data_IF_163573421509
#
_entry.id   IF_163573421509
#
_cell.length_a   1.000
_cell.length_b   1.000
_cell.length_c   1.000
_cell.angle_alpha   90.00
_cell.angle_beta   90.00
_cell.angle_gamma   90.00
#
_symmetry.space_group_name_H-M   'P 1'
#
loop_
_entity.id
_entity.type
_entity.pdbx_description
1 polymer ?
#
# COMPACT_ATOMS: atom_id res chain seq x y z
N UNK A 1 -30.54 -64.27 36.54
CA UNK A 1 -30.54 -62.22 37.04
C UNK A 1 -30.29 -62.64 38.72
N UNK A 2 -29.36 -62.18 38.57
CA UNK A 2 -28.92 -61.90 40.01
C UNK A 2 -29.61 -61.36 40.85
N UNK A 3 -30.25 -62.00 41.83
CA UNK A 3 -30.97 -60.82 43.32
C UNK A 3 -29.80 -60.13 43.91
N UNK A 4 -29.52 -59.30 43.49
CA UNK A 4 -28.68 -58.12 44.82
C UNK A 4 -29.60 -57.81 45.70
N UNK A 5 -28.55 -58.35 47.04
CA UNK A 5 -29.35 -58.41 48.49
C UNK A 5 -29.27 -56.40 48.53
N UNK A 6 -30.65 -55.86 48.09
CA UNK A 6 -30.97 -55.06 48.58
C UNK A 6 -31.00 -54.34 50.04
N UNK A 7 -29.91 -53.97 50.63
CA UNK A 7 -29.89 -53.65 52.24
C UNK A 7 -31.37 -52.52 52.61
N UNK A 8 -32.30 -53.39 53.27
CA UNK A 8 -33.60 -52.83 53.73
C UNK A 8 -33.08 -51.95 54.72
N UNK A 9 -33.42 -50.79 54.29
CA UNK A 9 -32.83 -49.81 55.89
C UNK A 9 -33.82 -49.94 56.96
N UNK A 10 -33.19 -49.57 58.03
CA UNK A 10 -34.47 -49.69 59.46
C UNK A 10 -34.84 -48.73 59.44
N UNK A 11 -35.80 -48.44 60.38
CA UNK A 11 -36.85 -47.40 60.56
C UNK A 11 -36.46 -46.01 60.80
N UNK A 12 -35.42 -46.68 61.79
CA UNK A 12 -34.44 -45.34 62.54
C UNK A 12 -33.72 -44.86 61.72
N UNK A 13 -33.16 -45.54 60.32
CA UNK A 13 -31.81 -44.67 59.27
C UNK A 13 -33.12 -43.99 58.46
N UNK A 14 -34.31 -44.49 58.23
CA UNK A 14 -35.21 -43.65 57.22
C UNK A 14 -35.56 -42.57 57.93
N UNK A 15 -36.06 -42.15 59.68
CA UNK A 15 -36.06 -41.26 59.88
C UNK A 15 -34.86 -40.24 60.06
N UNK A 16 -33.78 -40.62 60.77
CA UNK A 16 -32.42 -39.84 60.22
C UNK A 16 -32.59 -39.44 58.75
N UNK A 17 -32.78 -39.85 57.83
CA UNK A 17 -32.88 -39.47 56.24
C UNK A 17 -33.96 -37.95 56.35
N UNK A 18 -35.24 -38.81 56.72
CA UNK A 18 -36.26 -37.30 56.68
C UNK A 18 -35.83 -36.28 58.05
N UNK A 19 -35.19 -36.55 58.70
CA UNK A 19 -35.06 -35.55 59.48
C UNK A 19 -33.49 -34.74 59.11
N UNK A 20 -33.36 -35.05 58.04
CA UNK A 20 -31.59 -34.48 57.53
C UNK A 20 -30.35 -34.72 58.55
N UNK A 21 -30.55 -35.50 59.45
CA UNK A 21 -29.61 -35.70 60.39
C UNK A 21 -28.83 -37.21 59.99
N UNK A 22 -28.68 -37.48 58.65
CA UNK A 22 -27.85 -38.90 58.01
C UNK A 22 -26.95 -38.65 57.23
N UNK A 23 -26.31 -39.72 57.59
CA UNK A 23 -24.62 -39.61 56.68
C UNK A 23 -25.00 -39.66 55.60
N UNK A 24 -23.49 -39.12 54.57
CA UNK A 24 -24.22 -39.11 53.02
C UNK A 24 -24.54 -40.67 52.98
N UNK A 25 -23.88 -41.64 53.22
CA UNK A 25 -23.92 -43.44 52.88
C UNK A 25 -25.14 -43.99 53.16
N UNK A 26 -25.94 -43.22 54.31
CA UNK A 26 -27.01 -43.87 54.76
C UNK A 26 -28.53 -43.03 53.81
N UNK A 27 -28.52 -41.82 53.54
CA UNK A 27 -28.91 -41.18 52.54
C UNK A 27 -29.39 -41.52 51.44
N UNK A 28 -28.03 -42.57 50.92
CA UNK A 28 -27.92 -43.04 49.51
C UNK A 28 -28.55 -44.23 50.01
N UNK A 29 -28.40 -45.31 50.88
CA UNK A 29 -29.16 -46.62 51.14
C UNK A 29 -30.90 -46.10 51.10
N UNK A 30 -31.24 -45.38 51.75
CA UNK A 30 -33.00 -44.99 51.85
C UNK A 30 -32.87 -44.61 51.12
N UNK A 31 -32.51 -43.62 50.02
CA UNK A 31 -32.96 -43.23 48.53
C UNK A 31 -33.16 -43.86 47.73
N UNK A 32 -32.00 -45.11 47.35
CA UNK A 32 -32.06 -46.02 46.43
C UNK A 32 -33.15 -47.15 47.03
N UNK A 33 -33.65 -47.40 48.21
CA UNK A 33 -34.57 -48.38 48.65
C UNK A 33 -36.11 -47.37 48.09
N UNK A 34 -36.11 -45.83 48.50
CA UNK A 34 -37.45 -45.22 48.04
C UNK A 34 -37.94 -45.71 46.99
N UNK A 35 -36.85 -45.45 45.87
CA UNK A 35 -37.13 -46.22 44.40
C UNK A 35 -37.65 -47.41 43.91
N UNK A 36 -37.21 -48.40 45.01
CA UNK A 36 -38.57 -49.64 45.31
C UNK A 36 -39.98 -49.40 45.34
N UNK A 37 -40.57 -50.45 44.85
CA UNK A 37 -42.10 -50.26 44.96
C UNK A 37 -42.60 -50.48 46.61
N UNK A 38 -41.64 -51.21 46.81
CA UNK A 38 -41.69 -51.01 48.47
C UNK A 38 -41.76 -50.11 49.26
N UNK A 39 -40.25 -49.64 49.21
CA UNK A 39 -40.24 -48.05 49.72
C UNK A 39 -40.78 -46.88 49.07
N UNK A 40 -41.27 -47.11 47.71
CA UNK A 40 -42.49 -45.94 47.26
C UNK A 40 -43.88 -45.81 48.34
N UNK A 41 -44.30 -47.08 48.61
CA UNK A 41 -45.33 -47.37 48.95
C UNK A 41 -45.22 -46.69 50.40
N UNK A 42 -44.40 -47.14 51.51
CA UNK A 42 -43.81 -46.56 52.68
C UNK A 42 -43.87 -44.67 52.69
N UNK A 43 -43.26 -44.61 52.05
CA UNK A 43 -42.83 -42.93 51.65
C UNK A 43 -44.51 -42.22 51.62
N UNK A 44 -45.42 -42.73 50.26
CA UNK A 44 -46.51 -42.37 50.25
C UNK A 44 -47.42 -42.41 51.72
N UNK A 45 -47.29 -43.59 52.68
CA UNK A 45 -47.61 -43.84 53.98
C UNK A 45 -47.36 -42.81 54.98
N UNK A 46 -46.15 -42.68 54.69
CA UNK A 46 -45.98 -41.61 55.36
C UNK A 46 -46.01 -40.24 55.20
N UNK A 47 -46.03 -39.94 53.97
CA UNK A 47 -46.52 -38.49 53.65
C UNK A 47 -48.44 -38.44 53.86
N UNK A 48 -49.21 -39.71 53.83
CA UNK A 48 -50.33 -39.64 54.06
C UNK A 48 -50.25 -39.00 55.62
N UNK A 49 -49.87 -39.92 56.37
CA UNK A 49 -50.03 -39.62 57.72
C UNK A 49 -49.32 -38.07 58.50
N UNK A 50 -48.27 -38.08 57.42
CA UNK A 50 -47.96 -36.25 58.06
C UNK A 50 -49.03 -35.28 57.25
N UNK A 51 -49.36 -35.71 56.28
CA UNK A 51 -50.75 -34.70 55.70
C UNK A 51 -52.04 -34.83 56.74
N UNK A 52 -52.24 -35.60 57.65
CA UNK A 52 -53.09 -35.86 58.00
C UNK A 52 -52.86 -35.29 59.48
N UNK A 53 -51.21 -35.00 60.32
CA UNK A 53 -51.48 -34.50 61.07
C UNK A 53 -51.58 -32.87 61.17
N UNK A 54 -50.69 -32.28 59.75
CA UNK A 54 -50.90 -31.17 59.33
C UNK A 54 -52.36 -30.80 59.03
N UNK A 55 -53.09 -31.10 58.63
CA UNK A 55 -54.88 -31.14 58.73
C UNK A 55 -55.41 -30.92 60.13
N UNK A 56 -54.74 -31.26 61.21
CA UNK A 56 -55.18 -31.22 62.49
C UNK A 56 -54.68 -30.46 62.92
N UNK A 57 -54.04 -29.38 62.35
CA UNK A 57 -53.62 -28.18 63.41
C UNK A 57 -52.40 -27.51 63.71
N UNK A 58 -51.45 -28.87 63.61
CA UNK A 58 -50.17 -28.64 64.47
C UNK A 58 -49.25 -26.98 64.00
N UNK A 59 -49.77 -26.12 64.69
CA UNK A 59 -49.81 -24.62 64.04
C UNK A 59 -47.80 -24.58 64.62
N UNK A 60 -47.20 -25.85 65.04
CA UNK A 60 -45.89 -25.44 65.68
C UNK A 60 -45.06 -26.02 64.76
N UNK A 61 -45.36 -26.06 63.67
CA UNK A 61 -44.39 -26.87 62.69
C UNK A 61 -43.80 -25.37 61.66
N UNK A 62 -44.65 -24.21 61.81
CA UNK A 62 -44.06 -23.04 61.40
C UNK A 62 -42.87 -22.23 62.25
N UNK A 63 -41.79 -22.36 61.60
CA UNK A 63 -40.70 -21.68 62.08
C UNK A 63 -40.67 -20.34 62.06
N UNK A 64 -41.04 -19.18 64.00
CA UNK A 64 -41.21 -18.36 63.33
C UNK A 64 -40.12 -17.50 63.27
N UNK A 65 -39.84 -17.23 61.86
CA UNK A 65 -38.73 -16.27 61.86
C UNK A 65 -39.39 -15.76 60.14
N UNK A 66 -40.20 -14.60 60.70
CA UNK A 66 -40.11 -13.56 59.37
C UNK A 66 -39.14 -13.71 58.49
N UNK A 67 -39.62 -14.34 57.32
CA UNK A 67 -38.79 -14.37 56.04
C UNK A 67 -38.67 -13.00 55.43
N UNK A 68 -37.47 -12.40 55.47
CA UNK A 68 -37.34 -10.90 55.16
C UNK A 68 -37.48 -11.32 53.35
N UNK A 69 -38.97 -11.21 53.49
CA UNK A 69 -39.50 -11.51 51.80
C UNK A 69 -38.66 -10.23 50.71
N UNK A 70 -39.16 -9.40 51.39
CA UNK A 70 -38.80 -7.79 50.60
C UNK A 70 -37.55 -7.84 50.49
N UNK A 71 -36.63 -8.03 51.33
CA UNK A 71 -35.08 -7.89 51.25
C UNK A 71 -34.46 -8.83 50.02
N UNK A 72 -35.23 -9.93 50.29
CA UNK A 72 -34.79 -11.59 49.47
C UNK A 72 -35.07 -10.97 47.84
N UNK A 73 -36.31 -10.46 47.84
CA UNK A 73 -36.50 -10.48 46.24
C UNK A 73 -36.36 -8.79 45.88
N UNK A 74 -35.70 -7.86 46.41
CA UNK A 74 -35.04 -6.56 46.20
C UNK A 74 -33.48 -7.71 45.67
N UNK A 75 -33.10 -8.67 46.68
CA UNK A 75 -31.66 -9.20 46.27
C UNK A 75 -31.60 -9.75 44.75
N UNK A 76 -33.07 -10.55 44.80
CA UNK A 76 -32.92 -11.37 43.65
C UNK A 76 -33.43 -10.52 42.67
N UNK A 77 -33.87 -9.75 42.33
CA UNK A 77 -34.09 -8.22 41.32
C UNK A 77 -32.90 -7.97 41.20
N UNK A 78 -32.19 -7.37 42.18
CA UNK A 78 -30.54 -6.80 41.79
C UNK A 78 -29.88 -7.46 41.07
N UNK A 79 -30.17 -8.63 41.52
CA UNK A 79 -28.97 -10.01 40.75
C UNK A 79 -29.30 -10.25 39.43
N UNK A 80 -31.01 -10.51 39.11
CA UNK A 80 -31.39 -10.36 37.79
C UNK A 80 -31.00 -9.19 37.08
N UNK A 81 -31.20 -8.28 37.48
CA UNK A 81 -30.99 -6.92 36.86
C UNK A 81 -29.60 -7.02 36.50
N UNK A 82 -28.61 -6.82 36.89
CA UNK A 82 -27.66 -6.61 37.12
C UNK A 82 -26.54 -8.01 36.19
N UNK A 83 -27.52 -9.13 35.98
CA UNK A 83 -27.01 -10.34 34.82
C UNK A 83 -27.70 -9.99 33.51
N UNK A 84 -28.70 -9.60 33.43
CA UNK A 84 -29.38 -8.51 32.51
C UNK A 84 -28.51 -7.55 31.85
N UNK A 85 -28.24 -6.79 32.40
CA UNK A 85 -26.92 -5.75 32.18
C UNK A 85 -26.23 -6.00 31.27
N UNK A 86 -25.06 -6.85 32.27
CA UNK A 86 -24.04 -7.80 32.20
C UNK A 86 -24.26 -8.62 30.85
N UNK A 87 -25.23 -9.37 30.82
CA UNK A 87 -25.91 -10.01 28.98
C UNK A 87 -25.76 -9.02 27.86
N UNK A 88 -26.65 -7.72 28.30
CA UNK A 88 -26.80 -6.91 27.01
C UNK A 88 -25.23 -5.95 26.22
N UNK A 89 -24.90 -5.84 28.12
CA UNK A 89 -23.13 -4.93 27.68
C UNK A 89 -22.64 -6.10 26.88
N UNK A 90 -22.38 -7.16 27.25
CA UNK A 90 -21.53 -8.06 26.53
C UNK A 90 -21.98 -8.06 24.98
N UNK A 91 -23.01 -8.59 24.61
CA UNK A 91 -23.81 -7.93 23.30
C UNK A 91 -23.66 -7.17 22.38
N UNK A 92 -23.85 -6.26 23.20
CA UNK A 92 -23.41 -4.61 22.45
C UNK A 92 -21.59 -4.39 22.34
N UNK A 93 -20.90 -4.88 23.08
CA UNK A 93 -19.41 -5.31 23.12
C UNK A 93 -18.86 -6.21 22.24
N UNK A 94 -19.65 -6.89 22.26
CA UNK A 94 -18.72 -7.93 21.00
C UNK A 94 -19.45 -7.80 19.64
N UNK A 95 -20.60 -6.31 19.52
CA UNK A 95 -20.69 -6.13 17.92
C UNK A 95 -19.70 -4.47 18.06
N UNK A 96 -19.93 -3.81 18.75
CA UNK A 96 -18.85 -2.74 19.10
C UNK A 96 -17.56 -2.72 18.61
N UNK A 97 -17.05 -3.67 19.70
CA UNK A 97 -15.48 -3.59 19.23
C UNK A 97 -15.10 -4.51 17.83
N UNK A 98 -15.29 -5.50 17.22
CA UNK A 98 -15.26 -5.42 16.18
C UNK A 98 -14.96 -4.41 15.24
N UNK A 99 -16.23 -3.44 15.33
CA UNK A 99 -16.49 -2.15 14.28
C UNK A 99 -15.63 -1.24 14.65
N UNK A 100 -15.47 -1.15 15.75
CA UNK A 100 -14.66 -0.04 16.07
C UNK A 100 -13.17 -0.41 15.60
N UNK A 101 -12.81 -1.52 15.66
CA UNK A 101 -11.65 -1.89 15.10
C UNK A 101 -11.36 -2.32 13.65
N UNK A 102 -12.49 -2.51 12.97
CA UNK A 102 -12.34 -2.43 11.30
C UNK A 102 -12.54 -1.03 11.11
N UNK A 103 -12.83 0.10 11.90
CA UNK A 103 -13.19 1.67 11.42
C UNK A 103 -11.25 1.73 12.07
N UNK A 104 -11.01 1.42 12.77
CA UNK A 104 -9.20 1.99 13.12
C UNK A 104 -8.62 1.20 11.96
N UNK A 105 -8.76 0.00 11.46
CA UNK A 105 -8.02 -0.42 10.36
C UNK A 105 -8.11 -0.21 9.10
N UNK A 106 -9.50 0.53 8.71
CA UNK A 106 -9.87 1.61 7.58
C UNK A 106 -8.66 2.51 7.86
N UNK A 107 -9.15 3.70 8.52
CA UNK A 107 -8.14 4.80 8.63
C UNK A 107 -7.14 4.59 8.88
N UNK A 108 -6.37 3.47 9.20
CA UNK A 108 -4.75 3.61 9.27
C UNK A 108 -4.26 2.71 7.74
N UNK A 109 -5.28 2.21 7.29
CA UNK A 109 -5.09 1.79 6.08
C UNK A 109 -4.89 2.62 4.98
N UNK A 110 -6.10 3.50 4.66
CA UNK A 110 -6.60 5.15 4.00
C UNK A 110 -5.56 6.13 4.38
N UNK A 111 -5.03 5.86 5.25
CA UNK A 111 -3.48 6.98 6.08
C UNK A 111 -2.62 6.30 4.68
N UNK A 112 -2.25 5.55 3.92
CA UNK A 112 -1.14 4.78 3.51
C UNK A 112 -1.62 4.54 2.06
N UNK A 113 -2.78 3.99 1.50
CA UNK A 113 -3.20 4.45 -0.05
C UNK A 113 -4.57 4.52 0.11
N UNK A 114 -4.82 4.86 -0.92
CA UNK A 114 -6.61 5.77 -1.32
C UNK A 114 -6.90 4.85 -1.83
N UNK A 115 -7.78 4.42 -0.92
CA UNK A 115 -8.80 3.28 -1.02
C UNK A 115 -10.16 3.14 -1.37
N UNK A 116 -10.71 4.91 -1.30
CA UNK A 116 -11.98 5.74 -2.30
C UNK A 116 -11.28 6.13 -3.91
N UNK A 117 -10.41 6.38 -4.14
CA UNK A 117 -9.82 7.19 -5.03
C UNK A 117 -9.55 8.48 -5.17
N UNK A 118 -9.83 9.12 -4.06
CA UNK A 118 -10.35 10.79 -3.51
C UNK A 118 -9.27 11.33 -3.22
N UNK A 119 -8.10 10.92 -3.37
CA UNK A 119 -6.69 11.80 -3.17
C UNK A 119 -6.59 13.18 -3.79
N UNK A 120 -6.45 13.09 -4.43
CA UNK A 120 -6.26 14.09 -5.47
C UNK A 120 -5.06 14.15 -6.13
N UNK A 121 -4.77 15.03 -7.23
CA UNK A 121 -3.54 14.83 -7.48
C UNK A 121 -2.46 16.24 -7.18
N UNK A 122 -1.01 15.90 -7.12
CA UNK A 122 -0.19 17.16 -6.99
C UNK A 122 0.43 17.22 -8.31
N UNK A 123 0.79 18.56 -8.96
CA UNK A 123 1.51 18.44 -10.06
C UNK A 123 3.05 19.29 -9.62
N UNK A 124 4.17 18.89 -10.24
CA UNK A 124 5.60 19.41 -10.15
C UNK A 124 6.03 19.65 -11.54
N UNK A 125 6.31 21.26 -11.33
CA UNK A 125 6.92 21.29 -12.88
C UNK A 125 8.52 21.86 -12.90
N UNK A 126 9.42 21.36 -13.01
CA UNK A 126 10.99 21.48 -12.54
C UNK A 126 11.25 22.35 -14.28
N UNK A 127 11.63 23.76 -13.78
CA UNK A 127 12.22 24.55 -14.91
C UNK A 127 13.22 24.16 -15.60
N UNK A 128 13.68 25.04 -16.88
CA UNK A 128 14.92 24.98 -17.19
C UNK A 128 15.78 24.95 -16.49
N UNK A 129 16.96 24.59 -16.53
CA UNK A 129 18.28 24.83 -15.75
C UNK A 129 17.96 24.57 -14.09
N UNK A 130 17.10 23.84 -13.73
CA UNK A 130 17.22 23.21 -12.80
C UNK A 130 16.88 21.45 -12.78
N UNK A 131 17.31 21.04 -11.47
CA UNK A 131 16.74 19.71 -11.71
C UNK A 131 15.93 18.96 -9.71
N UNK A 132 15.53 18.28 -9.99
CA UNK A 132 14.41 18.01 -8.75
C UNK A 132 14.61 16.32 -8.47
N UNK A 133 15.26 15.88 -7.08
CA UNK A 133 15.03 14.90 -6.66
C UNK A 133 14.00 14.54 -5.51
N UNK A 134 13.25 13.51 -5.99
CA UNK A 134 11.75 13.31 -4.58
C UNK A 134 12.15 12.16 -4.38
N UNK A 135 10.97 12.16 -3.33
CA UNK A 135 10.66 10.16 -2.73
C UNK A 135 9.37 10.43 -2.89
N UNK A 136 8.47 9.56 -3.04
CA UNK A 136 7.13 9.08 -2.89
C UNK A 136 6.79 7.99 -1.59
N UNK A 137 6.08 8.57 -1.04
CA UNK A 137 5.15 7.16 0.26
C UNK A 137 5.83 5.82 -0.07
N UNK A 138 5.75 5.60 -1.18
CA UNK A 138 5.92 3.81 -1.08
C UNK A 138 7.75 3.84 -1.12
N UNK A 139 8.49 4.68 -0.90
CA UNK A 139 9.76 4.87 -0.97
C UNK A 139 10.07 4.73 -2.57
N UNK A 140 9.49 4.80 -3.38
CA UNK A 140 9.75 4.78 -4.90
C UNK A 140 10.72 6.54 -4.78
N UNK A 141 11.85 6.52 -5.80
CA UNK A 141 12.40 8.25 -5.55
C UNK A 141 12.57 8.51 -7.16
N UNK A 142 12.08 9.77 -7.85
CA UNK A 142 11.81 10.27 -8.76
C UNK A 142 12.96 11.36 -9.21
N UNK A 143 13.94 11.01 -10.34
CA UNK A 143 14.88 12.10 -10.44
C UNK A 143 14.41 12.55 -10.88
N UNK A 144 14.19 14.11 -11.18
CA UNK A 144 13.28 14.65 -12.59
C UNK A 144 14.27 16.16 -13.43
N UNK A 145 14.35 15.56 -14.74
CA UNK A 145 15.36 16.12 -15.35
C UNK A 145 14.44 17.68 -15.73
N UNK A 146 15.70 18.47 -15.91
CA UNK A 146 14.89 20.03 -16.56
C UNK A 146 13.72 19.87 -17.50
N UNK A 147 12.90 20.93 -17.45
CA UNK A 147 11.40 21.46 -18.16
C UNK A 147 10.75 20.10 -18.23
N UNK A 148 10.65 19.54 -17.13
CA UNK A 148 9.52 18.63 -17.36
C UNK A 148 8.58 18.60 -15.83
N UNK A 149 7.58 18.03 -16.14
CA UNK A 149 6.27 17.69 -15.57
C UNK A 149 5.58 16.49 -15.06
N UNK A 150 6.02 16.17 -13.41
CA UNK A 150 5.21 15.29 -13.13
C UNK A 150 4.36 15.23 -11.97
N UNK A 151 2.76 14.52 -12.63
CA UNK A 151 1.73 14.65 -12.29
C UNK A 151 1.43 13.36 -11.29
N UNK A 152 1.06 13.49 -10.10
CA UNK A 152 0.83 12.21 -9.55
C UNK A 152 -0.02 12.27 -8.01
N UNK A 153 -0.64 11.46 -7.94
CA UNK A 153 -1.48 11.13 -5.86
C UNK A 153 -1.06 11.61 -4.81
N UNK A 154 -1.91 12.47 -4.10
CA UNK A 154 -1.59 12.32 -2.36
C UNK A 154 -1.26 11.50 -2.29
N UNK A 155 -1.78 9.93 -2.49
CA UNK A 155 -1.64 8.62 -2.28
C UNK A 155 -1.85 7.93 -3.47
N UNK A 156 -1.33 6.86 -3.47
CA UNK A 156 -1.01 5.62 -4.30
C UNK A 156 -2.35 4.75 -4.30
N UNK A 157 -3.52 4.56 -5.37
CA UNK A 157 -4.18 3.62 -5.15
C UNK A 157 -4.26 2.32 -4.54
N UNK A 158 -5.18 1.49 -4.30
CA UNK A 158 -5.19 0.37 -3.71
C UNK A 158 -4.14 -0.56 -4.94
N UNK A 159 -4.59 -0.68 -6.21
CA UNK A 159 -4.69 -1.71 -7.16
C UNK A 159 -3.01 -1.51 -7.83
N UNK A 160 -2.49 0.30 -8.07
CA UNK A 160 -2.27 0.52 -8.65
C UNK A 160 -0.66 1.73 -7.98
N UNK A 161 0.24 2.14 -8.74
CA UNK A 161 1.01 3.27 -8.00
C UNK A 161 1.09 4.39 -9.76
N UNK A 162 -0.07 5.16 -9.98
CA UNK A 162 0.23 5.79 -11.41
C UNK A 162 0.84 7.26 -11.34
N UNK A 163 1.78 7.48 -11.83
CA UNK A 163 2.03 8.81 -12.24
C UNK A 163 1.78 9.38 -13.69
N UNK A 164 1.72 10.55 -13.81
CA UNK A 164 2.17 11.16 -15.47
C UNK A 164 3.71 11.73 -15.76
N UNK A 165 3.76 11.76 -16.90
CA UNK A 165 5.37 12.63 -17.25
C UNK A 165 5.17 13.08 -18.36
N UNK A 166 5.43 14.43 -18.86
CA UNK A 166 6.06 14.83 -19.81
C UNK A 166 6.88 15.76 -19.23
N UNK A 167 8.08 14.89 -20.18
CA UNK A 167 9.92 15.52 -19.80
C UNK A 167 10.31 14.15 -20.00
N UNK A 168 11.80 14.20 -19.21
CA UNK A 168 12.55 13.30 -18.56
C UNK A 168 12.68 12.77 -17.01
N UNK A 169 12.92 11.52 -16.88
CA UNK A 169 12.64 11.69 -15.33
C UNK A 169 13.16 10.06 -15.34
N UNK A 170 14.18 9.89 -14.21
CA UNK A 170 14.77 8.54 -13.87
C UNK A 170 13.78 8.00 -12.25
N UNK A 171 13.42 6.92 -12.21
CA UNK A 171 12.87 6.18 -11.57
C UNK A 171 13.81 5.06 -10.58
N UNK A 172 13.71 5.35 -9.37
CA UNK A 172 14.32 3.96 -8.84
C UNK A 172 13.17 3.54 -7.72
N UNK A 173 12.40 2.52 -8.78
CA UNK A 173 11.00 1.91 -8.01
C UNK A 173 11.24 0.87 -6.90
N UNK A 174 10.18 1.06 -5.87
CA UNK A 174 10.63 0.44 -4.66
C UNK A 174 9.64 -0.98 -5.13
N UNK A 175 10.05 -2.13 -5.09
CA UNK A 175 9.62 -3.44 -5.60
C UNK A 175 8.45 -3.88 -4.77
N UNK A 176 7.44 -3.99 -5.87
CA UNK A 176 6.06 -4.30 -5.35
C UNK A 176 5.62 -5.44 -6.42
N UNK A 177 5.26 -6.65 -6.15
CA UNK A 177 4.71 -7.58 -7.31
C UNK A 177 3.23 -7.28 -7.28
N UNK A 178 2.73 -7.13 -6.47
CA UNK A 178 0.74 -6.60 -6.16
C UNK A 178 0.59 -5.45 -6.58
N UNK A 179 1.47 -4.69 -6.73
CA UNK A 179 0.67 -2.78 -6.92
C UNK A 179 1.96 -2.51 -7.78
N UNK A 180 1.78 -2.86 -9.47
CA UNK A 180 2.54 -1.97 -10.41
C UNK A 180 2.41 -0.73 -10.30
N UNK A 181 3.74 -0.41 -10.53
CA UNK A 181 4.37 1.09 -10.86
C UNK A 181 3.98 2.07 -12.31
N UNK A 182 3.18 2.66 -12.54
CA UNK A 182 2.99 2.48 -14.25
C UNK A 182 3.23 4.50 -14.31
N UNK A 183 3.91 4.60 -15.17
CA UNK A 183 4.11 6.01 -15.91
C UNK A 183 3.50 6.40 -17.27
N UNK A 184 2.26 7.29 -17.30
CA UNK A 184 1.57 7.14 -18.34
C UNK A 184 1.99 8.43 -18.87
N UNK A 185 2.42 8.28 -20.13
CA UNK A 185 3.23 9.17 -21.27
C UNK A 185 1.97 9.58 -21.99
N UNK A 186 2.14 10.48 -22.58
CA UNK A 186 1.28 10.92 -23.60
C UNK A 186 0.77 9.94 -24.77
N UNK A 187 0.33 9.26 -24.30
CA UNK A 187 -0.34 7.59 -25.19
C UNK A 187 0.39 6.55 -24.88
N UNK A 188 1.39 6.14 -24.65
CA UNK A 188 1.74 4.51 -24.25
C UNK A 188 1.81 4.94 -22.50
N UNK A 189 2.07 3.57 -21.89
CA UNK A 189 2.21 3.57 -20.22
C UNK A 189 3.24 2.30 -19.89
N UNK A 190 4.28 2.82 -19.44
CA UNK A 190 5.55 1.96 -18.83
C UNK A 190 5.22 1.04 -17.29
N UNK A 191 5.34 0.01 -17.68
CA UNK A 191 4.28 -0.73 -16.21
C UNK A 191 6.16 -1.48 -15.64
N UNK A 192 5.86 -1.82 -14.18
CA UNK A 192 7.38 -2.24 -13.66
C UNK A 192 6.68 -2.62 -12.14
N UNK A 193 7.35 -3.53 -11.67
CA UNK A 193 7.50 -3.93 -10.58
C UNK A 193 8.29 -3.19 -8.85
N UNK A 194 9.42 -3.01 -9.61
CA UNK A 194 10.61 -2.80 -8.94
C UNK A 194 11.55 -2.75 -9.70
N UNK A 195 12.02 -1.50 -10.34
CA UNK A 195 13.06 -1.19 -11.79
C UNK A 195 13.45 0.45 -11.08
N UNK A 196 14.58 -0.26 -11.99
CA UNK A 196 15.74 1.45 -12.67
C UNK A 196 15.84 1.85 -13.19
N UNK A 197 14.84 2.37 -14.14
CA UNK A 197 14.61 3.05 -15.44
C UNK A 197 14.86 4.85 -15.82
N UNK A 198 15.29 5.28 -16.83
CA UNK A 198 15.02 6.38 -17.30
C UNK A 198 14.19 6.56 -18.71
N UNK A 199 13.23 7.64 -18.12
CA UNK A 199 12.40 8.04 -19.41
C UNK A 199 12.20 9.05 -19.91
N UNK A 200 12.51 9.24 -21.29
CA UNK A 200 12.44 10.55 -21.94
C UNK A 200 11.39 10.58 -22.76
N UNK A 201 10.60 11.41 -22.53
CA UNK A 201 9.04 11.92 -23.35
C UNK A 201 8.73 13.02 -23.88
N UNK A 202 9.51 13.92 -23.77
CA UNK A 202 9.37 15.42 -24.05
C UNK A 202 7.99 15.68 -25.23
N UNK A 203 7.17 16.37 -25.23
CA UNK A 203 6.19 16.78 -25.64
C UNK A 203 6.45 16.74 -27.40
N UNK A 204 7.21 18.22 -27.14
CA UNK A 204 7.83 18.63 -28.50
C UNK A 204 9.23 17.58 -29.44
N UNK A 205 9.57 16.49 -28.85
CA UNK A 205 10.45 15.46 -29.17
C UNK A 205 9.34 14.14 -30.13
N UNK A 206 9.87 13.82 -31.34
CA UNK A 206 9.36 13.21 -31.93
C UNK A 206 9.15 11.67 -31.66
N UNK A 207 9.89 11.11 -31.15
CA UNK A 207 10.18 10.09 -29.98
C UNK A 207 9.86 10.18 -28.41
N UNK A 208 9.42 8.70 -27.47
CA UNK A 208 9.80 8.73 -26.85
C UNK A 208 10.86 7.51 -26.42
N UNK A 209 11.87 7.47 -25.63
CA UNK A 209 12.54 6.68 -25.17
C UNK A 209 13.79 6.12 -23.84
N UNK A 210 12.40 4.91 -23.81
CA UNK A 210 12.94 4.33 -22.29
C UNK A 210 14.53 3.22 -21.87
N UNK A 211 14.94 3.61 -21.06
CA UNK A 211 15.83 2.75 -21.01
C UNK A 211 15.80 2.04 -19.48
N UNK A 212 16.87 0.83 -19.93
CA UNK A 212 16.44 -0.01 -18.60
C UNK A 212 17.69 0.00 -18.16
N UNK A 213 18.14 0.13 -16.55
CA UNK A 213 19.47 -0.30 -15.97
C UNK A 213 19.21 -1.68 -14.73
N UNK A 214 17.98 -1.73 -14.26
CA UNK A 214 17.85 -3.15 -13.86
C UNK A 214 16.43 -3.14 -13.37
N UNK A 215 15.51 -5.02 -13.45
CA UNK A 215 14.72 -5.08 -13.43
C UNK A 215 14.13 -5.54 -14.84
N UNK A 216 12.41 -4.44 -14.98
CA UNK A 216 12.13 -5.45 -15.64
C UNK A 216 11.07 -4.20 -16.12
N UNK A 217 10.77 -3.95 -17.33
CA UNK A 217 10.19 -2.89 -18.04
C UNK A 217 8.98 -3.46 -18.77
N UNK A 218 7.63 -3.09 -19.01
CA UNK A 218 6.46 -3.61 -19.73
C UNK A 218 5.99 -2.09 -20.41
N UNK A 219 6.31 -1.83 -21.52
CA UNK A 219 5.79 -0.19 -21.98
C UNK A 219 3.75 -1.13 -23.08
N UNK A 220 3.48 -0.60 -22.49
CA UNK A 220 2.25 -0.69 -23.43
C UNK A 220 1.67 0.60 -24.27
N UNK A 221 1.62 0.00 -25.85
CA UNK A 221 0.56 1.28 -26.31
C UNK A 221 -0.38 1.66 -26.03
N UNK A 222 -1.32 2.52 -26.82
CA UNK A 222 -2.36 2.81 -27.04
C UNK A 222 -3.25 1.60 -27.39
N UNK A 223 -2.57 1.23 -28.63
CA UNK A 223 -3.13 0.12 -29.38
C UNK A 223 -2.85 -1.08 -28.85
N UNK A 224 -3.04 -1.18 -27.65
CA UNK A 224 -2.78 -2.52 -26.71
C UNK A 224 -1.66 -3.50 -27.21
N UNK A 225 -0.71 -3.11 -27.66
CA UNK A 225 0.49 -3.53 -28.26
C UNK A 225 1.83 -4.04 -26.90
N UNK A 226 2.04 -4.33 -26.32
CA UNK A 226 3.41 -4.60 -25.20
C UNK A 226 4.37 -4.73 -25.78
N UNK A 227 5.40 -4.15 -25.35
CA UNK A 227 6.92 -4.20 -25.73
C UNK A 227 7.55 -4.56 -23.97
N UNK A 228 8.65 -5.56 -23.88
CA UNK A 228 9.05 -5.72 -22.61
C UNK A 228 10.77 -5.55 -23.14
N UNK A 229 11.03 -5.19 -22.13
CA UNK A 229 12.82 -4.47 -22.15
C UNK A 229 13.54 -5.73 -20.80
N UNK A 230 14.31 -5.84 -21.08
CA UNK A 230 15.94 -6.60 -20.23
C UNK A 230 16.38 -5.63 -19.93
N UNK A 231 17.21 -5.32 -18.51
CA UNK A 231 18.53 -4.78 -18.73
C UNK A 231 19.48 -4.56 -19.39
N UNK A 232 20.16 -3.11 -19.64
CA UNK A 232 21.05 -2.74 -20.72
C UNK A 232 20.19 -2.69 -22.24
N UNK A 233 18.77 -2.62 -21.96
CA UNK A 233 18.43 -2.03 -23.40
C UNK A 233 17.34 -1.06 -23.43
N UNK A 234 17.22 -0.07 -24.53
CA UNK A 234 16.56 1.41 -25.20
C UNK A 234 15.02 0.60 -26.08
N UNK A 235 14.53 1.14 -25.62
CA UNK A 235 13.12 1.20 -26.63
C UNK A 235 13.06 2.35 -27.39
N UNK A 236 12.84 2.76 -28.92
CA UNK A 236 12.31 3.45 -28.95
C UNK A 236 11.22 3.82 -29.53
N UNK A 237 10.19 4.62 -28.94
CA UNK A 237 8.82 4.73 -29.84
C UNK A 237 8.45 5.80 -30.40
N UNK A 238 8.53 5.96 -31.73
CA UNK A 238 8.05 6.77 -32.28
C UNK A 238 6.75 7.04 -32.27
N UNK A 239 6.52 8.71 -32.38
CA UNK A 239 4.93 9.12 -32.19
C UNK A 239 4.26 8.73 -33.32
N UNK A 240 4.99 9.59 -34.82
CA UNK A 240 4.19 9.44 -35.63
C UNK A 240 4.00 7.84 -36.32
N UNK A 241 4.72 7.28 -36.27
CA UNK A 241 4.57 6.09 -37.13
C UNK A 241 4.31 4.75 -36.19
N UNK A 242 3.87 5.29 -34.88
CA UNK A 242 3.94 4.30 -34.01
C UNK A 242 4.74 3.01 -33.62
N UNK A 243 5.75 3.14 -34.35
CA UNK A 243 6.67 2.14 -34.45
C UNK A 243 7.50 1.84 -33.25
N UNK A 244 7.92 1.01 -32.40
CA UNK A 244 8.87 0.53 -31.63
C UNK A 244 9.93 -0.18 -32.26
N UNK A 245 11.20 0.77 -31.70
CA UNK A 245 12.85 -0.15 -32.04
C UNK A 245 13.09 -0.49 -30.54
N UNK A 246 13.88 -1.76 -30.33
CA UNK A 246 14.46 -1.92 -29.04
C UNK A 246 15.95 -2.41 -29.47
N UNK A 247 16.69 -2.01 -29.10
CA UNK A 247 18.54 -1.88 -29.24
C UNK A 247 18.67 -2.26 -27.88
N UNK A 248 19.78 -3.71 -28.03
CA UNK A 248 20.50 -3.81 -27.12
C UNK A 248 21.65 -2.49 -26.89
N UNK A 249 22.13 -1.55 -26.30
CA UNK A 249 22.79 -0.45 -25.82
C UNK A 249 23.85 -0.90 -24.59
N UNK A 250 24.98 -0.99 -24.42
CA UNK A 250 25.56 -0.87 -23.44
C UNK A 250 25.99 0.59 -22.90
N UNK A 251 25.29 1.74 -24.05
CA UNK A 251 25.34 3.02 -23.58
C UNK A 251 23.96 3.24 -22.57
N UNK A 252 22.84 2.17 -21.85
CA UNK A 252 21.72 2.56 -21.57
C UNK A 252 22.30 3.34 -20.00
N UNK A 253 23.22 3.10 -19.26
CA UNK A 253 23.86 3.82 -18.40
C UNK A 253 24.19 5.50 -19.00
N UNK A 254 24.62 5.73 -20.08
CA UNK A 254 24.40 6.90 -20.58
C UNK A 254 23.56 7.87 -20.44
N UNK A 255 22.60 7.21 -20.97
CA UNK A 255 21.04 7.81 -20.83
C UNK A 255 20.73 8.34 -19.35
N UNK A 256 21.12 7.88 -18.19
CA UNK A 256 21.06 8.30 -17.17
C UNK A 256 21.98 9.39 -16.28
N UNK A 257 23.55 9.45 -17.26
CA UNK A 257 24.19 10.17 -16.59
C UNK A 257 23.72 11.88 -16.22
N UNK A 258 22.46 12.21 -16.85
CA UNK A 258 22.26 13.84 -16.11
C UNK A 258 21.88 13.86 -14.55
N UNK A 259 21.54 12.48 -14.36
CA UNK A 259 21.17 12.60 -12.29
C UNK A 259 22.56 12.94 -11.61
N UNK A 260 23.76 12.62 -12.51
CA UNK A 260 25.00 13.02 -11.84
C UNK A 260 25.58 14.29 -12.35
N UNK A 261 25.11 15.40 -12.98
CA UNK A 261 25.09 16.30 -13.74
C UNK A 261 26.47 16.43 -14.66
N UNK A 262 26.40 14.99 -15.70
CA UNK A 262 27.01 14.47 -16.31
C UNK A 262 26.21 14.79 -17.76
N UNK A 263 26.49 15.51 -18.54
CA UNK A 263 26.20 15.66 -20.07
C UNK A 263 27.04 14.71 -21.33
N UNK A 264 26.39 13.57 -21.89
CA UNK A 264 26.90 12.69 -22.52
C UNK A 264 25.76 12.47 -24.19
N UNK A 265 26.88 12.80 -25.06
CA UNK A 265 26.10 12.90 -26.06
C UNK A 265 26.82 11.28 -26.82
N UNK A 266 26.19 10.69 -27.97
CA UNK A 266 26.97 9.90 -28.78
C UNK A 266 26.29 9.74 -29.66
N UNK A 267 26.80 10.32 -31.24
CA UNK A 267 26.54 10.20 -32.12
C UNK A 267 24.74 11.25 -32.56
N UNK A 268 24.97 11.74 -31.58
CA UNK A 268 24.10 12.99 -31.55
C UNK A 268 24.09 13.80 -32.51
N UNK A 269 22.80 14.46 -33.31
CA UNK A 269 23.28 15.68 -34.53
C UNK A 269 22.57 17.12 -33.19
N UNK A 270 23.19 17.99 -34.04
CA UNK A 270 23.54 19.36 -33.24
C UNK A 270 22.18 19.67 -32.69
N UNK A 271 21.14 19.77 -34.12
CA UNK A 271 19.44 19.98 -33.40
C UNK A 271 18.82 19.22 -32.09
N UNK A 272 19.53 18.08 -31.35
CA UNK A 272 18.99 17.31 -30.14
C UNK A 272 20.13 17.57 -29.22
N UNK A 273 21.69 17.76 -29.49
CA UNK A 273 22.51 18.46 -28.80
C UNK A 273 21.75 20.23 -28.49
N UNK A 274 21.42 20.77 -29.16
CA UNK A 274 20.94 22.22 -28.92
C UNK A 274 19.60 21.85 -27.45
N UNK A 275 19.00 21.31 -28.12
CA UNK A 275 17.75 20.82 -27.50
C UNK A 275 17.78 20.30 -25.72
N UNK A 276 18.79 19.71 -25.71
CA UNK A 276 19.44 19.12 -24.49
C UNK A 276 20.25 20.21 -23.58
N UNK A 277 20.89 20.96 -24.39
CA UNK A 277 21.36 22.43 -23.68
C UNK A 277 20.85 23.55 -23.84
N UNK A 278 19.67 23.72 -24.49
CA UNK A 278 18.69 25.04 -23.81
C UNK A 278 18.13 24.35 -23.14
N UNK A 279 17.71 23.18 -22.54
CA UNK A 279 16.56 22.93 -21.20
C UNK A 279 17.65 22.70 -19.98
N UNK A 280 19.09 22.10 -20.19
CA UNK A 280 19.70 22.24 -19.21
C UNK A 280 20.59 23.59 -18.63
N UNK A 281 20.32 24.68 -19.20
CA UNK A 281 21.35 26.01 -18.80
C UNK A 281 20.38 26.98 -18.81
N UNK A 282 19.20 26.99 -19.79
CA UNK A 282 17.89 27.76 -19.76
C UNK A 282 18.41 28.79 -20.50
N UNK A 283 18.76 28.79 -21.88
CA UNK A 283 19.51 29.24 -22.58
C UNK A 283 18.98 29.28 -24.54
N UNK A 284 18.65 30.03 -25.11
CA UNK A 284 18.46 29.91 -26.59
C UNK A 284 19.48 29.70 -27.26
N UNK A 285 19.32 28.97 -28.64
CA UNK A 285 20.43 28.76 -29.76
C UNK A 285 19.81 29.20 -30.92
N UNK A 286 20.52 29.61 -31.65
CA UNK A 286 20.21 30.41 -33.13
C UNK A 286 21.05 29.96 -33.76
N UNK A 287 20.96 29.08 -35.07
CA UNK A 287 21.55 28.19 -36.03
C UNK A 287 21.45 29.72 -37.31
N UNK A 288 22.34 30.51 -37.06
CA UNK A 288 22.66 31.28 -38.74
C UNK A 288 22.61 30.60 -39.64
N UNK A 289 23.09 29.14 -39.69
CA UNK A 289 23.86 28.58 -41.37
C UNK A 289 22.99 27.47 -41.01
N UNK A 290 22.32 26.97 -41.89
CA UNK A 290 21.23 24.99 -41.86
C UNK A 290 22.05 24.22 -42.37
N UNK A 291 23.06 24.00 -42.80
CA UNK A 291 24.36 22.95 -43.17
C UNK A 291 24.66 22.89 -41.62
N UNK A 292 25.03 23.59 -40.67
CA UNK A 292 25.21 23.40 -39.83
C UNK A 292 24.39 22.30 -39.13
N UNK A 293 23.39 22.23 -39.15
CA UNK A 293 22.10 21.29 -38.40
C UNK A 293 23.14 19.37 -38.47
N UNK A 294 23.63 18.99 -40.11
CA UNK A 294 23.97 17.69 -39.90
C UNK A 294 25.23 17.46 -39.18
N UNK A 295 25.84 18.29 -37.84
CA UNK A 295 27.17 17.57 -37.49
C UNK A 295 26.92 16.89 -36.36
N UNK A 296 27.37 15.94 -35.86
CA UNK A 296 27.27 14.87 -35.08
C UNK A 296 28.11 15.16 -33.98
N UNK A 297 27.71 15.02 -32.86
CA UNK A 297 28.77 14.37 -31.54
C UNK A 297 28.72 13.24 -30.68
N UNK A 298 29.99 13.32 -30.02
CA UNK A 298 30.15 12.46 -29.45
C UNK A 298 30.81 12.33 -28.38
N UNK A 299 30.82 12.92 -27.36
CA UNK A 299 31.12 13.64 -25.61
C UNK A 299 30.84 13.49 -24.60
N UNK A 300 31.29 13.01 -23.46
CA UNK A 300 31.15 13.26 -22.07
C UNK A 300 31.90 14.59 -21.85
N UNK A 301 30.88 15.50 -21.01
CA UNK A 301 31.49 16.28 -20.55
C UNK A 301 30.59 16.38 -19.12
N UNK A 302 31.79 16.48 -17.37
CA UNK A 302 31.21 16.57 -15.96
C UNK A 302 30.94 17.52 -15.46
N UNK A 303 30.83 18.94 -16.45
CA UNK A 303 30.66 19.79 -16.57
C UNK A 303 29.65 20.76 -16.35
N UNK A 304 29.89 21.97 -15.26
CA UNK A 304 28.62 22.68 -15.20
C UNK A 304 28.15 23.98 -15.93
N UNK A 305 29.28 24.26 -16.52
CA UNK A 305 29.58 25.85 -16.71
C UNK A 305 29.33 25.60 -18.66
N UNK A 306 28.20 26.13 -18.84
CA UNK A 306 27.66 26.79 -20.64
C UNK A 306 29.27 26.36 -20.96
N UNK A 307 29.48 27.82 -21.08
CA UNK A 307 31.17 28.14 -21.53
C UNK A 307 31.95 26.81 -22.27
N UNK A 308 32.23 26.20 -20.95
CA UNK A 308 33.09 25.23 -20.84
C UNK A 308 32.50 24.28 -21.93
N UNK A 309 31.35 23.52 -22.12
CA UNK A 309 30.56 22.72 -21.97
C UNK A 309 30.68 23.09 -24.19
N UNK A 310 30.65 24.60 -24.14
CA UNK A 310 30.38 25.13 -25.86
C UNK A 310 31.96 24.67 -26.20
N UNK A 311 32.91 25.40 -25.74
CA UNK A 311 34.14 25.34 -25.77
C UNK A 311 35.02 23.63 -26.17
N UNK A 312 34.08 22.94 -25.59
CA UNK A 312 34.38 21.40 -25.90
C UNK A 312 33.72 21.06 -27.20
N UNK A 313 32.82 21.42 -27.05
CA UNK A 313 32.05 21.13 -28.69
C UNK A 313 32.40 21.94 -30.20
N UNK A 314 33.03 22.83 -29.51
CA UNK A 314 34.06 23.89 -30.33
C UNK A 314 35.45 23.00 -31.01
N UNK A 315 35.75 22.23 -29.90
CA UNK A 315 37.23 21.15 -30.46
C UNK A 315 36.74 20.15 -31.48
N UNK A 316 35.36 20.25 -31.08
CA UNK A 316 35.26 18.33 -32.15
C UNK A 316 34.92 18.92 -33.44
N UNK A 317 34.10 20.28 -33.71
CA UNK A 317 33.30 20.57 -34.53
C UNK A 317 34.08 21.49 -35.17
N UNK A 318 34.01 21.97 -36.69
CA UNK A 318 34.15 22.76 -37.35
C UNK A 318 33.07 24.45 -37.26
N UNK A 319 32.49 24.20 -35.66
CA UNK A 319 31.33 25.41 -35.13
C UNK A 319 31.88 26.33 -34.07
N UNK A 320 31.46 27.49 -34.04
CA UNK A 320 31.46 28.40 -33.04
C UNK A 320 30.27 28.61 -32.58
N UNK A 321 30.10 28.87 -31.47
CA UNK A 321 29.42 28.98 -30.61
C UNK A 321 29.07 30.65 -29.63
N UNK A 322 28.66 31.46 -30.04
CA UNK A 322 28.95 32.44 -29.29
C UNK A 322 27.94 33.02 -28.38
N UNK A 323 28.17 32.73 -26.95
CA UNK A 323 27.21 32.77 -25.77
C UNK A 323 27.32 34.31 -25.55
N UNK A 324 26.29 35.06 -25.71
CA UNK A 324 25.37 35.89 -25.07
C UNK A 324 25.41 35.86 -23.69
N UNK A 325 25.35 36.30 -22.98
CA UNK A 325 25.04 36.14 -21.25
C UNK A 325 23.76 37.13 -20.93
N UNK A 326 23.73 38.22 -21.37
CA UNK A 326 22.86 39.36 -21.23
C UNK A 326 21.43 39.11 -22.11
N UNK A 327 21.53 38.12 -23.12
CA UNK A 327 20.33 38.09 -23.78
C UNK A 327 20.04 36.29 -23.52
N UNK A 328 21.10 35.58 -23.01
CA UNK A 328 20.70 33.99 -22.68
C UNK A 328 20.51 33.65 -23.87
N UNK A 329 21.80 34.16 -25.24
CA UNK A 329 21.49 33.82 -26.03
C UNK A 329 22.83 32.90 -26.66
N UNK A 330 22.80 32.00 -27.43
CA UNK A 330 24.25 31.18 -28.04
C UNK A 330 23.84 31.04 -29.91
N UNK A 331 24.68 31.87 -30.01
CA UNK A 331 24.91 32.18 -31.76
C UNK A 331 25.71 31.05 -31.95
N UNK A 332 25.29 30.32 -33.19
CA UNK A 332 26.27 28.91 -33.61
C UNK A 332 26.41 29.30 -35.30
N UNK A 333 27.59 29.66 -35.44
CA UNK A 333 27.73 29.77 -36.89
C UNK A 333 29.12 29.15 -37.10
N UNK A 334 29.31 28.52 -38.55
CA UNK A 334 30.38 27.81 -38.54
C UNK A 334 31.67 28.66 -39.03
N UNK A 335 32.97 27.46 -38.39
CA UNK A 335 34.27 28.38 -38.63
C UNK A 335 34.59 28.66 -39.49
N UNK A 336 34.54 29.77 -40.24
CA UNK A 336 35.55 30.50 -41.63
C UNK A 336 36.58 29.29 -41.92
N UNK A 337 37.25 28.69 -42.71
CA UNK A 337 38.66 28.00 -42.94
C UNK A 337 39.56 28.96 -42.99
N UNK A 338 40.22 28.97 -42.31
CA UNK A 338 41.62 29.70 -42.22
C UNK A 338 42.27 29.69 -43.66
N UNK A 339 41.71 30.06 -44.87
CA UNK A 339 42.27 30.09 -45.89
C UNK A 339 43.68 30.65 -46.23
N UNK A 340 44.90 30.41 -44.79
CA UNK A 340 46.32 30.38 -45.08
C UNK A 340 47.10 29.61 -44.75
N UNK A 341 46.80 27.95 -45.32
CA UNK A 341 47.33 26.78 -45.13
C UNK A 341 47.54 26.67 -46.38
N UNK A 342 47.20 27.52 -47.62
CA UNK A 342 47.99 27.07 -48.79
C UNK A 342 48.92 27.65 -49.61
N UNK A 343 49.98 28.21 -49.02
CA UNK A 343 50.99 28.41 -49.67
C UNK A 343 52.83 28.63 -49.18
#
# INVERSE_FOLDING_TARGET
MSTENMNIPTEKQIQEVLAGASTPEIARIVAAWFATDEGAVYLAKSMDRDAVQIKQGFEELYVNHEIPSEEMLAHIRRNIRQKRVRRIAFRVAAVLIPFVLLIGLFVQVNTRVDLLGDSGYEEIYVPKGERLQMMFQDGTRAYINSDSRLKYPKKFAFSSREVYLEGEAYFVVSKNSRRPFIVNLNGPAVHVLGTSFDVHAYPENRDITVCLDEGRVNLTLSSDKKYSLKPGEKLVYNKESEHCTITRNMDAQISSLWKKNVIAFKDTPLSEVIKVLNRWYDVDFKIEDATVGDVYFTITSENTLLEKVLQDLEKIAPLRFDYKEAEREVIVTRKKEDSRLMH
#
